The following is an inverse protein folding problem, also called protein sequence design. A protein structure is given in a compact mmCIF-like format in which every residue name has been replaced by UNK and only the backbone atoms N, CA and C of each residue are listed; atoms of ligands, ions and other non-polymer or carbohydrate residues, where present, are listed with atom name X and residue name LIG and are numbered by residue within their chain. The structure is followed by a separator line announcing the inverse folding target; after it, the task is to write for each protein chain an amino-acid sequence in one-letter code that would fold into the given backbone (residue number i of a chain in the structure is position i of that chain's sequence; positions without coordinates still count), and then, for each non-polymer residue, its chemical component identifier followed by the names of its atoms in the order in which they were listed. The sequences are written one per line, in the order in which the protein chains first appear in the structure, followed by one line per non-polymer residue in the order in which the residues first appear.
data_IF_060896962929
#
_entry.id   IF_060896962929
#
_cell.length_a   1.000
_cell.length_b   1.000
_cell.length_c   1.000
_cell.angle_alpha   90.00
_cell.angle_beta   90.00
_cell.angle_gamma   90.00
#
_symmetry.space_group_name_H-M   'P 1'
#
loop_
_entity.id
_entity.type
_entity.pdbx_description
1 polymer ?
#
# COMPACT_ATOMS: atom_id res chain seq x y z
N UNK A 1 18.58 -63.29 -36.33
CA UNK A 1 18.07 -62.90 -35.02
C UNK A 1 17.86 -61.75 -34.87
N UNK A 2 17.29 -60.70 -34.55
CA UNK A 2 16.61 -59.53 -34.05
C UNK A 2 17.79 -58.25 -34.28
N UNK A 3 17.40 -57.80 -35.04
CA UNK A 3 18.08 -56.11 -35.46
C UNK A 3 17.59 -55.03 -34.01
N UNK A 4 17.71 -54.35 -33.30
CA UNK A 4 16.97 -54.04 -32.16
C UNK A 4 16.56 -52.39 -33.29
N UNK A 5 15.58 -51.93 -32.43
CA UNK A 5 15.05 -50.62 -33.10
C UNK A 5 15.75 -49.59 -31.70
N UNK A 6 16.34 -48.34 -32.33
CA UNK A 6 16.79 -47.16 -32.00
C UNK A 6 15.36 -46.40 -31.31
N UNK A 7 15.66 -45.98 -29.75
CA UNK A 7 14.27 -45.18 -29.20
C UNK A 7 15.17 -44.06 -29.39
N UNK A 8 14.35 -42.99 -30.37
CA UNK A 8 14.35 -41.96 -30.16
C UNK A 8 14.11 -40.73 -29.08
N UNK A 9 15.37 -40.12 -28.93
CA UNK A 9 15.65 -39.66 -27.76
C UNK A 9 14.22 -38.02 -27.80
N UNK A 10 13.26 -38.61 -27.45
CA UNK A 10 12.20 -37.45 -26.86
C UNK A 10 12.94 -36.15 -26.38
N UNK A 11 13.42 -35.51 -26.62
CA UNK A 11 14.16 -34.10 -26.31
C UNK A 11 12.82 -33.21 -26.10
N UNK A 12 12.10 -33.26 -25.18
CA UNK A 12 11.17 -32.18 -24.66
C UNK A 12 11.76 -30.97 -23.98
N UNK A 13 12.12 -29.80 -25.11
CA UNK A 13 12.69 -28.69 -24.73
C UNK A 13 11.64 -28.08 -24.70
N UNK A 14 11.16 -28.44 -23.27
CA UNK A 14 9.68 -27.22 -22.49
C UNK A 14 10.19 -25.91 -23.20
N UNK A 15 9.71 -24.92 -24.15
CA UNK A 15 9.99 -23.85 -24.62
C UNK A 15 9.59 -22.55 -23.69
N UNK A 16 9.56 -23.00 -22.17
CA UNK A 16 8.12 -22.02 -21.13
C UNK A 16 9.35 -21.24 -20.78
N UNK A 17 10.40 -20.86 -21.14
CA UNK A 17 11.60 -19.95 -20.33
C UNK A 17 11.35 -18.62 -21.20
N UNK A 18 11.34 -18.63 -22.70
CA UNK A 18 11.17 -17.50 -23.28
C UNK A 18 9.96 -16.83 -22.56
N UNK A 19 8.98 -17.39 -22.45
CA UNK A 19 8.08 -16.66 -22.51
C UNK A 19 7.85 -16.14 -21.28
N UNK A 20 8.45 -16.73 -20.29
CA UNK A 20 8.56 -16.12 -18.73
C UNK A 20 9.00 -14.55 -18.89
N UNK A 21 10.68 -14.48 -19.63
CA UNK A 21 11.13 -13.08 -20.05
C UNK A 21 11.10 -11.84 -21.15
N UNK A 22 9.90 -12.68 -21.85
CA UNK A 22 9.59 -11.79 -22.67
C UNK A 22 8.14 -11.41 -21.76
N UNK A 23 7.46 -11.86 -20.59
CA UNK A 23 6.25 -11.23 -19.89
C UNK A 23 7.33 -10.28 -18.94
N UNK A 24 8.10 -10.34 -18.55
CA UNK A 24 8.88 -10.53 -17.24
C UNK A 24 9.42 -8.61 -17.80
N UNK A 25 10.12 -8.71 -19.05
CA UNK A 25 10.12 -7.26 -19.84
C UNK A 25 9.43 -6.28 -20.39
N UNK A 26 8.22 -6.81 -20.64
CA UNK A 26 6.92 -6.23 -20.64
C UNK A 26 6.33 -5.75 -19.40
N UNK A 27 6.38 -6.38 -18.43
CA UNK A 27 5.54 -5.77 -16.87
C UNK A 27 7.03 -4.70 -16.47
N UNK A 28 8.18 -5.02 -16.69
CA UNK A 28 9.02 -3.58 -16.11
C UNK A 28 8.87 -2.54 -17.22
N UNK A 29 8.51 -2.98 -18.70
CA UNK A 29 8.59 -1.73 -19.35
C UNK A 29 6.88 -1.16 -19.32
N UNK A 30 5.80 -1.86 -19.08
CA UNK A 30 4.86 -1.09 -18.56
C UNK A 30 4.57 -0.29 -17.17
N UNK A 31 5.55 -0.78 -16.21
CA UNK A 31 6.06 -0.34 -14.65
C UNK A 31 6.59 0.97 -15.36
N UNK A 32 7.76 1.14 -16.14
CA UNK A 32 8.48 2.53 -16.56
C UNK A 32 7.60 3.38 -17.11
N UNK A 33 6.82 3.28 -18.14
CA UNK A 33 5.80 3.77 -18.55
C UNK A 33 4.42 4.72 -18.35
N UNK A 34 4.60 4.27 -16.92
CA UNK A 34 3.66 5.15 -16.04
C UNK A 34 4.63 5.93 -15.22
N UNK A 35 4.68 7.46 -15.54
CA UNK A 35 5.62 8.33 -14.72
C UNK A 35 6.12 7.98 -12.87
N UNK A 36 5.49 7.54 -12.17
CA UNK A 36 6.15 7.48 -10.89
C UNK A 36 6.88 7.60 -10.86
N UNK A 37 7.64 8.01 -9.56
CA UNK A 37 9.34 7.88 -9.63
C UNK A 37 9.35 6.82 -8.19
N UNK A 38 10.67 5.73 -8.57
CA UNK A 38 10.80 4.62 -8.17
C UNK A 38 10.98 4.95 -6.26
N UNK A 39 9.73 4.29 -5.91
CA UNK A 39 9.11 4.65 -4.30
C UNK A 39 10.76 4.32 -3.84
N UNK A 40 11.02 5.69 -3.15
CA UNK A 40 11.82 6.29 -1.68
C UNK A 40 11.60 5.45 -0.98
N UNK A 41 12.29 3.83 -1.06
CA UNK A 41 12.06 3.45 0.56
C UNK A 41 12.81 4.21 1.63
N UNK A 42 14.19 4.92 1.39
CA UNK A 42 14.81 5.44 3.09
C UNK A 42 13.81 6.81 3.28
N UNK A 43 13.39 7.51 2.58
CA UNK A 43 12.15 8.26 2.65
C UNK A 43 11.08 8.01 3.31
N UNK A 44 10.28 6.99 3.10
CA UNK A 44 9.53 5.94 3.76
C UNK A 44 9.64 5.42 4.73
N UNK A 45 10.97 4.78 4.85
CA UNK A 45 11.55 4.59 6.66
C UNK A 45 11.79 6.03 7.37
N UNK A 46 12.46 6.65 6.46
CA UNK A 46 12.30 8.00 7.61
C UNK A 46 10.67 9.31 8.00
N UNK A 47 9.95 9.32 7.32
CA UNK A 47 8.57 9.33 7.85
C UNK A 47 8.25 8.45 8.50
N UNK A 48 8.27 6.66 8.62
CA UNK A 48 8.02 6.09 9.82
C UNK A 48 8.42 6.06 11.23
N UNK A 49 9.81 6.22 11.04
CA UNK A 49 10.50 6.79 12.43
C UNK A 49 9.96 8.30 12.42
N UNK A 50 9.83 8.64 11.98
CA UNK A 50 9.09 10.19 12.29
C UNK A 50 7.75 10.51 13.16
N UNK A 51 7.12 9.34 12.80
CA UNK A 51 5.94 9.31 13.29
C UNK A 51 5.95 8.10 14.63
N UNK A 52 6.86 8.12 14.75
CA UNK A 52 7.11 6.62 16.20
C UNK A 52 6.74 5.82 15.93
N UNK A 53 6.86 5.22 14.50
CA UNK A 53 6.15 3.64 14.15
C UNK A 53 7.28 3.00 14.01
N UNK A 54 7.26 1.38 14.57
CA UNK A 54 8.56 0.68 14.89
C UNK A 54 8.57 -0.29 13.52
N UNK A 55 9.80 -0.79 12.87
CA UNK A 55 10.09 -1.29 11.90
C UNK A 55 9.24 -3.16 11.64
N UNK A 56 8.79 -3.14 12.83
CA UNK A 56 7.85 -4.45 13.42
C UNK A 56 6.32 -4.24 13.04
N UNK A 57 5.98 -2.75 12.78
CA UNK A 57 4.26 -2.56 12.59
C UNK A 57 3.40 -3.34 11.29
N UNK A 58 3.35 -4.41 11.77
CA UNK A 58 2.24 -5.14 11.03
C UNK A 58 0.77 -5.23 11.23
N UNK A 59 0.27 -4.46 10.00
CA UNK A 59 -0.97 -4.48 10.04
C UNK A 59 -1.83 -5.42 9.71
N UNK A 60 -3.16 -6.35 10.79
CA UNK A 60 -3.75 -7.15 10.27
C UNK A 60 -4.60 -6.48 8.75
N UNK A 61 -5.40 -7.64 7.94
CA UNK A 61 -5.85 -7.28 7.34
C UNK A 61 -7.27 -6.05 7.14
N UNK A 62 -7.49 -6.77 8.04
CA UNK A 62 -8.47 -5.42 8.87
C UNK A 62 -8.17 -4.32 9.49
N UNK A 63 -7.62 -3.97 10.33
CA UNK A 63 -6.68 -2.81 10.62
C UNK A 63 -6.27 -2.15 9.16
N UNK A 64 -5.76 -2.79 8.44
CA UNK A 64 -5.22 -2.07 6.89
C UNK A 64 -6.45 -1.71 6.24
N UNK A 65 -7.55 -2.35 6.42
CA UNK A 65 -9.07 -1.85 5.74
C UNK A 65 -9.54 -0.99 6.03
N UNK A 66 -9.26 -1.20 7.96
CA UNK A 66 -10.35 0.21 8.06
C UNK A 66 -9.40 1.45 8.08
N UNK A 67 -8.30 1.44 7.65
CA UNK A 67 -7.45 2.50 7.56
C UNK A 67 -7.52 3.05 5.86
N UNK A 68 -7.53 2.10 5.26
CA UNK A 68 -7.99 2.26 4.06
C UNK A 68 -9.21 2.78 3.72
N UNK A 69 -9.74 2.57 3.93
CA UNK A 69 -11.72 3.17 4.29
C UNK A 69 -11.85 4.82 4.53
N UNK A 70 -11.06 4.71 5.71
CA UNK A 70 -11.02 6.33 6.17
C UNK A 70 -10.02 7.40 5.11
N UNK A 71 -8.97 6.74 4.49
CA UNK A 71 -8.33 7.53 3.36
C UNK A 71 -9.09 7.51 1.97
N UNK A 72 -10.17 6.41 2.05
CA UNK A 72 -11.06 6.91 0.75
C UNK A 72 -12.04 7.77 1.21
N UNK A 73 -12.47 8.18 2.63
CA UNK A 73 -13.37 9.18 2.95
C UNK A 73 -12.57 10.53 2.76
N UNK A 74 -11.38 10.57 3.38
CA UNK A 74 -10.41 12.07 3.47
C UNK A 74 -10.45 12.25 1.79
N UNK A 75 -10.33 11.20 0.84
CA UNK A 75 -9.76 11.89 -0.34
C UNK A 75 -11.37 12.43 -0.83
N UNK A 76 -12.53 11.71 -0.82
CA UNK A 76 -13.37 12.06 -1.55
C UNK A 76 -14.27 13.80 -1.03
N UNK A 77 -13.94 13.83 0.73
CA UNK A 77 -14.25 14.60 1.38
C UNK A 77 -13.07 16.39 0.48
N UNK A 78 -11.88 15.98 0.61
CA UNK A 78 -10.69 16.69 -0.28
C UNK A 78 -11.16 17.14 -1.47
N UNK A 79 -11.75 15.84 -2.44
CA UNK A 79 -12.14 16.29 -3.04
C UNK A 79 -13.22 17.38 -3.90
N UNK A 80 -14.41 16.85 -2.58
CA UNK A 80 -15.74 18.17 -3.14
C UNK A 80 -15.18 19.36 -2.50
N UNK A 81 -14.16 19.83 -1.49
CA UNK A 81 -13.83 21.17 -0.71
C UNK A 81 -13.19 21.49 -1.96
N UNK A 82 -11.78 20.97 -2.72
CA UNK A 82 -11.01 21.45 -3.64
C UNK A 82 -12.10 22.12 -4.92
N UNK A 83 -13.19 21.30 -5.35
CA UNK A 83 -14.38 21.23 -6.44
C UNK A 83 -15.06 22.72 -6.12
N UNK A 84 -15.15 23.03 -4.70
CA UNK A 84 -16.27 24.06 -3.81
C UNK A 84 -15.03 25.44 -3.95
N UNK A 85 -14.17 25.72 -4.28
CA UNK A 85 -12.78 26.52 -4.04
C UNK A 85 -13.85 28.18 -5.20
N UNK A 86 -12.98 29.22 -5.05
CA UNK A 86 -13.23 30.36 -5.25
C UNK A 86 -13.66 29.92 -6.83
N UNK A 87 -12.54 29.23 -7.98
CA UNK A 87 -12.40 28.92 -9.23
C UNK A 87 -13.38 27.15 -9.67
N UNK A 88 -14.01 26.93 -8.27
CA UNK A 88 -14.61 25.29 -8.15
C UNK A 88 -15.61 25.53 -9.37
N UNK A 89 -15.98 24.13 -9.91
CA UNK A 89 -17.14 23.85 -10.32
C UNK A 89 -18.40 24.22 -9.60
N UNK A 90 -18.93 24.02 -8.72
CA UNK A 90 -19.95 24.26 -7.79
C UNK A 90 -19.52 25.23 -6.25
N UNK A 91 -20.47 25.76 -5.55
CA UNK A 91 -20.53 26.24 -4.54
C UNK A 91 -20.98 25.38 -2.93
N UNK A 92 -20.22 25.38 -1.91
CA UNK A 92 -20.72 25.06 -0.52
C UNK A 92 -21.22 26.18 0.38
N UNK A 93 -22.02 26.16 1.00
CA UNK A 93 -22.21 26.70 2.22
C UNK A 93 -21.50 27.08 3.00
N UNK A 94 -21.02 28.06 3.96
CA UNK A 94 -19.62 28.00 5.08
C UNK A 94 -20.03 26.86 5.73
N UNK A 95 -21.40 26.82 6.27
CA UNK A 95 -22.14 25.44 7.46
C UNK A 95 -21.47 24.23 6.81
N UNK A 96 -21.63 23.82 5.23
CA UNK A 96 -21.61 22.52 4.90
C UNK A 96 -19.51 22.65 4.68
N UNK A 97 -18.84 23.52 4.08
CA UNK A 97 -17.44 23.63 4.18
C UNK A 97 -17.10 23.44 5.53
N UNK A 98 -17.17 24.00 6.60
CA UNK A 98 -17.34 23.66 8.00
C UNK A 98 -17.32 22.63 8.53
N UNK A 99 -18.11 21.99 8.50
CA UNK A 99 -18.47 20.47 8.51
C UNK A 99 -18.08 19.42 8.11
N UNK A 100 -17.38 19.80 6.42
CA UNK A 100 -16.06 18.78 6.04
C UNK A 100 -14.94 18.86 6.03
N UNK A 101 -14.62 19.88 6.53
CA UNK A 101 -13.48 19.97 7.43
C UNK A 101 -13.42 19.38 8.35
N UNK A 102 -14.25 19.72 9.52
CA UNK A 102 -13.93 19.02 10.92
C UNK A 102 -14.55 17.62 11.02
N UNK A 103 -14.91 16.95 9.00
CA UNK A 103 -14.96 15.26 9.04
C UNK A 103 -13.66 14.81 8.43
N UNK A 104 -13.08 15.77 8.00
CA UNK A 104 -11.49 15.63 7.65
C UNK A 104 -10.52 15.02 8.98
N UNK A 105 -10.69 15.91 10.04
CA UNK A 105 -9.71 15.88 10.81
C UNK A 105 -10.90 14.55 11.77
N UNK A 106 -11.76 14.54 12.02
CA UNK A 106 -12.37 13.17 12.53
C UNK A 106 -11.54 11.93 11.59
N UNK A 107 -11.95 12.05 10.45
CA UNK A 107 -11.43 10.52 9.82
C UNK A 107 -9.68 10.57 10.19
N UNK A 108 -9.09 11.28 9.93
CA UNK A 108 -7.54 11.48 10.36
C UNK A 108 -7.63 10.92 11.66
N UNK A 109 -7.92 11.37 13.04
CA UNK A 109 -7.51 10.81 14.06
C UNK A 109 -8.41 9.70 14.20
N UNK A 110 -9.33 9.15 13.79
CA UNK A 110 -9.84 7.66 13.24
C UNK A 110 -8.93 7.00 12.94
N UNK A 111 -8.08 7.57 11.87
CA UNK A 111 -7.22 6.53 11.23
C UNK A 111 -5.47 6.63 12.19
N UNK A 112 -5.35 7.29 12.71
CA UNK A 112 -4.38 7.16 13.19
C UNK A 112 -4.36 6.90 14.57
N UNK A 113 -5.85 6.78 15.43
CA UNK A 113 -6.00 5.53 16.32
C UNK A 113 -5.64 4.24 16.05
N UNK A 114 -5.91 3.90 14.82
CA UNK A 114 -5.72 2.58 14.20
C UNK A 114 -4.59 2.15 14.37
N UNK A 115 -3.61 3.27 13.71
CA UNK A 115 -2.26 3.15 13.74
C UNK A 115 -1.64 2.63 15.05
N UNK A 116 -2.05 3.81 16.07
CA UNK A 116 -1.16 3.74 17.32
C UNK A 116 -1.65 2.22 18.26
N UNK A 117 -2.96 1.96 17.70
CA UNK A 117 -3.62 0.96 18.55
C UNK A 117 -2.86 -0.64 17.89
N UNK A 118 -2.39 -0.54 16.50
CA UNK A 118 -1.37 -1.90 16.18
C UNK A 118 0.11 -1.73 16.49
N UNK A 119 0.42 -0.19 16.92
CA UNK A 119 1.88 -0.36 17.43
C UNK A 119 1.95 -0.50 18.54
N UNK A 120 1.02 -0.61 19.71
CA UNK A 120 1.06 -0.54 20.70
C UNK A 120 0.90 -2.57 20.81
N UNK A 121 0.29 -3.11 19.82
CA UNK A 121 0.37 -4.78 19.67
C UNK A 121 1.96 -4.82 19.27
N UNK A 122 2.40 -4.22 18.33
CA UNK A 122 3.68 -4.77 18.25
C UNK A 122 4.96 -3.76 18.36
N UNK A 123 4.69 -3.23 19.75
CA UNK A 123 5.67 -2.62 20.66
C UNK A 123 6.07 -4.09 21.33
N UNK A 124 7.46 -4.35 21.68
CA UNK A 124 7.71 -5.40 22.36
C UNK A 124 7.51 -5.38 23.84
N UNK A 125 6.44 -5.92 24.56
CA UNK A 125 6.41 -5.79 25.68
C UNK A 125 7.62 -5.97 26.17
N UNK A 126 8.25 -5.08 26.68
CA UNK A 126 9.41 -5.01 27.84
C UNK A 126 8.48 -5.79 28.59
N UNK A 127 8.53 -7.03 28.79
CA UNK A 127 8.46 -7.75 30.10
C UNK A 127 9.44 -7.64 30.85
N UNK A 128 8.99 -7.22 31.99
CA UNK A 128 9.70 -7.53 33.08
C UNK A 128 9.99 -8.71 33.71
N UNK A 129 10.97 -9.47 32.86
CA UNK A 129 12.00 -10.58 33.07
C UNK A 129 13.35 -9.71 33.48
N UNK A 130 12.71 -8.94 34.77
CA UNK A 130 13.94 -9.16 35.65
C UNK A 130 13.86 -10.05 36.57
N UNK A 131 15.37 -10.67 36.29
CA UNK A 131 16.44 -11.71 36.64
C UNK A 131 16.39 -11.09 38.50
N UNK A 132 15.85 -12.11 39.67
CA UNK A 132 16.36 -12.13 40.48
C UNK A 132 15.48 -12.72 41.28
#
# INVERSE_FOLDING_TARGET
MTSKPNPAACVDASPDTSRLDTAHAEAIHAIAGQGEPPLDIHEICRLRRACGLTEDLALTACEAQAINTRLYGMSAISALLVGADEDGPFKLSKWLQGGLHSALYALTEDAQAVLHRAHEKAAPAHKGSATA
#
